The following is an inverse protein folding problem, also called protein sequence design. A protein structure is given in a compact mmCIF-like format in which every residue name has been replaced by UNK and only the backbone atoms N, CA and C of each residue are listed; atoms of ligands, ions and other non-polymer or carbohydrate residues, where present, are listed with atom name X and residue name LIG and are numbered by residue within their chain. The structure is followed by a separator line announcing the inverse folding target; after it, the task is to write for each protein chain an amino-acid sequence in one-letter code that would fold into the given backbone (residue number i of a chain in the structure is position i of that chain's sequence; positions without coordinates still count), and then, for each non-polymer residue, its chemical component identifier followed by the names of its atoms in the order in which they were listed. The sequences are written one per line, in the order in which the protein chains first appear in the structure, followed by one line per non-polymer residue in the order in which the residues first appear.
data_IF_853523235028
#
_entry.id   IF_853523235028
#
_cell.length_a   1.000
_cell.length_b   1.000
_cell.length_c   1.000
_cell.angle_alpha   90.00
_cell.angle_beta   90.00
_cell.angle_gamma   90.00
#
_symmetry.space_group_name_H-M   'P 1'
#
loop_
_entity.id
_entity.type
_entity.pdbx_description
1 polymer ?
#
# COMPACT_ATOMS: atom_id res chain seq x y z
N UNK A 1 11.85 -9.59 14.03
CA UNK A 1 11.22 -9.71 12.99
C UNK A 1 10.28 -10.29 13.10
N UNK A 2 9.06 -9.60 12.48
CA UNK A 2 7.33 -10.50 12.64
C UNK A 2 7.10 -11.01 11.34
N UNK A 3 6.98 -12.12 11.56
CA UNK A 3 6.94 -13.26 10.14
C UNK A 3 5.66 -12.33 9.54
N UNK A 4 6.06 -12.20 8.40
CA UNK A 4 4.90 -12.26 7.46
C UNK A 4 3.37 -13.19 7.54
N UNK A 5 2.12 -12.75 8.00
CA UNK A 5 1.39 -13.51 8.12
C UNK A 5 0.61 -14.20 6.81
N UNK A 6 0.21 -15.15 6.54
CA UNK A 6 -0.55 -15.64 5.26
C UNK A 6 -1.53 -14.65 4.70
N UNK A 7 -1.89 -13.47 5.60
CA UNK A 7 -2.53 -12.50 4.87
C UNK A 7 -1.80 -11.48 4.50
N UNK A 8 -0.52 -11.42 4.74
CA UNK A 8 0.62 -10.33 4.35
C UNK A 8 1.33 -10.57 2.97
N UNK A 9 1.30 -11.67 2.80
CA UNK A 9 1.78 -12.56 1.82
C UNK A 9 1.00 -12.46 0.83
N UNK A 10 -0.35 -12.92 0.65
CA UNK A 10 -1.41 -12.59 0.13
C UNK A 10 -1.83 -11.34 -0.45
N UNK A 11 -1.64 -10.15 0.26
CA UNK A 11 -1.76 -8.37 -0.14
C UNK A 11 -0.43 -8.44 -0.94
N UNK A 12 0.79 -8.63 -1.01
CA UNK A 12 2.08 -8.83 -1.91
C UNK A 12 1.65 -9.28 -2.52
N UNK A 13 1.24 -10.80 -2.64
CA UNK A 13 1.16 -11.09 -4.18
C UNK A 13 0.33 -10.46 -4.82
N UNK A 14 -0.96 -10.12 -4.19
CA UNK A 14 -2.29 -9.70 -5.19
C UNK A 14 -2.03 -7.88 -5.93
N UNK A 15 -0.87 -7.79 -5.20
CA UNK A 15 -0.18 -6.16 -5.60
C UNK A 15 0.71 -6.13 -6.76
N UNK A 16 1.22 -7.43 -6.98
CA UNK A 16 1.96 -7.67 -8.42
C UNK A 16 0.86 -7.85 -10.03
N UNK A 17 0.05 -8.26 -9.42
CA UNK A 17 -1.51 -8.11 -10.32
C UNK A 17 -2.26 -6.89 -9.73
N UNK A 18 -2.40 -6.03 -9.38
CA UNK A 18 -3.27 -5.32 -8.88
C UNK A 18 -3.91 -4.36 -10.01
N UNK A 19 -5.23 -4.38 -10.78
CA UNK A 19 -6.14 -3.65 -11.19
C UNK A 19 -5.22 -1.93 -11.59
N UNK A 20 -4.77 -1.38 -12.50
CA UNK A 20 -4.39 -0.39 -12.40
C UNK A 20 -5.76 1.10 -11.93
N UNK A 21 -7.09 0.49 -12.43
CA UNK A 21 -8.28 1.28 -11.93
C UNK A 21 -8.49 1.27 -10.08
N UNK A 22 -8.79 2.10 -9.75
CA UNK A 22 -9.47 1.84 -7.89
C UNK A 22 -10.18 1.17 -7.70
N UNK A 23 -11.09 1.44 -8.52
CA UNK A 23 -12.49 0.47 -8.26
C UNK A 23 -12.87 -0.68 -8.21
N UNK A 24 -11.89 -1.13 -9.69
CA UNK A 24 -11.96 -2.29 -10.12
C UNK A 24 -10.90 -3.04 -8.75
N UNK A 25 -9.70 -2.26 -8.23
CA UNK A 25 -8.59 -2.65 -7.77
C UNK A 25 -9.64 -3.09 -6.08
N UNK A 26 -9.98 -2.52 -5.61
CA UNK A 26 -11.09 -2.20 -4.47
C UNK A 26 -12.19 -3.45 -4.40
N UNK A 27 -12.91 -3.76 -5.71
CA UNK A 27 -13.73 -5.36 -5.67
C UNK A 27 -12.95 -5.90 -5.83
N UNK A 28 -11.75 -6.30 -6.46
CA UNK A 28 -10.84 -7.74 -6.17
C UNK A 28 -10.42 -8.13 -4.81
N UNK A 29 -10.25 -6.24 -3.94
CA UNK A 29 -9.88 -6.88 -3.03
C UNK A 29 -10.86 -7.16 -1.96
N UNK A 30 -11.88 -6.85 -2.16
CA UNK A 30 -13.04 -7.93 -1.37
C UNK A 30 -13.20 -9.13 -2.27
N UNK A 31 -13.01 -9.39 -3.20
CA UNK A 31 -13.15 -10.71 -3.72
C UNK A 31 -11.91 -11.81 -3.52
N UNK A 32 -11.10 -11.20 -3.30
CA UNK A 32 -10.05 -12.36 -3.57
C UNK A 32 -9.12 -12.12 -2.04
N UNK A 33 -9.14 -11.29 -1.11
CA UNK A 33 -8.87 -11.41 0.43
C UNK A 33 -9.44 -11.10 1.06
N UNK A 34 -10.89 -10.85 0.85
CA UNK A 34 -12.10 -11.08 1.88
C UNK A 34 -12.45 -10.44 3.09
N UNK A 35 -11.63 -8.67 3.09
CA UNK A 35 -11.36 -7.45 3.63
C UNK A 35 -11.64 -6.45 3.19
N UNK A 36 -11.92 -5.32 3.81
CA UNK A 36 -12.23 -4.52 3.23
C UNK A 36 -11.02 -3.50 2.72
N UNK A 37 -11.47 -2.57 1.23
CA UNK A 37 -10.32 -1.55 1.11
C UNK A 37 -9.53 -1.19 2.12
N UNK A 38 -10.09 -0.27 3.19
CA UNK A 38 -9.66 0.55 4.43
C UNK A 38 -8.69 -0.48 4.81
N UNK A 39 -8.80 -1.84 5.31
CA UNK A 39 -8.25 -2.80 5.96
C UNK A 39 -7.18 -3.08 5.00
N UNK A 40 -7.08 -3.37 3.83
CA UNK A 40 -5.61 -3.58 3.12
C UNK A 40 -5.09 -2.84 2.81
N UNK A 41 -5.25 -1.07 3.00
CA UNK A 41 -4.55 -0.08 2.81
C UNK A 41 -3.81 0.21 3.99
N UNK A 42 -4.58 -0.14 5.19
CA UNK A 42 -3.69 -0.29 6.50
C UNK A 42 -2.46 -1.36 6.35
N UNK A 43 -3.01 -2.44 6.49
CA UNK A 43 -2.13 -3.82 6.35
C UNK A 43 -0.77 -2.99 5.31
N UNK A 44 -0.74 -2.90 4.00
CA UNK A 44 -0.19 -2.67 3.52
C UNK A 44 0.79 -1.35 3.75
N UNK A 45 0.69 -0.79 4.33
CA UNK A 45 1.30 1.03 4.62
C UNK A 45 2.23 0.10 6.05
N UNK A 46 1.35 -1.10 6.65
CA UNK A 46 2.37 -1.82 8.02
C UNK A 46 3.41 -2.74 7.02
N UNK A 47 3.39 -3.23 5.74
CA UNK A 47 3.71 -3.73 5.34
C UNK A 47 5.22 -3.40 4.70
N UNK A 48 5.27 -1.88 4.43
CA UNK A 48 5.97 -0.80 3.34
C UNK A 48 7.04 -1.18 4.76
N UNK A 49 6.76 -0.73 5.52
CA UNK A 49 7.32 -0.38 7.19
C UNK A 49 8.17 -1.99 7.44
N UNK A 50 7.77 -2.80 7.23
CA UNK A 50 8.29 -4.02 7.45
C UNK A 50 9.51 -4.65 6.92
N UNK A 51 10.41 -5.21 7.56
CA UNK A 51 11.78 -5.54 6.93
C UNK A 51 11.51 -6.93 6.23
N UNK A 52 10.46 -8.04 6.36
CA UNK A 52 10.20 -9.14 6.18
C UNK A 52 9.36 -9.20 4.92
N UNK A 53 9.11 -7.99 4.19
CA UNK A 53 8.04 -7.85 3.04
C UNK A 53 8.99 -7.37 2.18
N UNK A 54 10.30 -6.79 2.61
CA UNK A 54 11.32 -6.18 1.91
C UNK A 54 12.24 -7.57 1.40
N UNK A 55 12.21 -8.67 2.40
CA UNK A 55 13.16 -10.05 2.10
C UNK A 55 11.92 -10.67 0.86
N UNK A 56 10.91 -10.83 0.74
CA UNK A 56 10.13 -11.47 0.05
C UNK A 56 10.06 -10.52 -1.76
N UNK A 57 9.65 -9.69 -1.45
CA UNK A 57 9.51 -8.69 -2.66
C UNK A 57 9.98 -7.34 -2.47
N UNK A 58 11.57 -7.43 -2.67
CA UNK A 58 12.30 -6.13 -2.37
C UNK A 58 11.49 -4.98 -3.96
N UNK A 59 11.68 -5.46 -4.80
CA UNK A 59 10.94 -4.61 -5.72
C UNK A 59 9.91 -3.98 -5.45
N UNK A 60 8.97 -4.95 -5.22
CA UNK A 60 7.28 -3.99 -5.32
C UNK A 60 7.28 -3.38 -4.21
N UNK A 61 7.97 -3.51 -2.97
CA UNK A 61 7.93 -2.87 -1.41
C UNK A 61 8.66 -1.87 -1.92
N UNK A 62 9.28 -1.74 -2.63
CA UNK A 62 10.78 -0.23 -2.92
C UNK A 62 9.87 0.45 -4.48
N UNK A 63 9.11 0.38 -4.95
CA UNK A 63 8.29 0.69 -5.88
C UNK A 63 6.68 1.55 -4.83
N UNK A 64 6.22 0.80 -4.10
CA UNK A 64 4.96 1.13 -3.35
C UNK A 64 5.88 1.71 -2.03
N UNK A 65 6.94 1.96 -1.27
CA UNK A 65 7.23 3.24 -0.82
C UNK A 65 7.31 4.36 -2.14
N UNK A 66 7.90 4.19 -2.49
CA UNK A 66 8.21 5.74 -3.82
C UNK A 66 7.04 6.21 -3.98
N UNK A 67 5.62 5.50 -4.49
CA UNK A 67 4.15 5.80 -4.71
C UNK A 67 3.62 6.64 -3.58
N UNK A 68 3.88 6.04 -2.14
CA UNK A 68 3.98 7.09 -0.88
C UNK A 68 4.40 7.93 -0.92
N UNK A 69 5.65 8.38 -0.90
CA UNK A 69 6.65 9.73 -0.82
C UNK A 69 5.86 10.61 -1.81
N UNK A 70 5.54 10.12 -3.06
CA UNK A 70 5.03 10.65 -3.85
C UNK A 70 3.66 11.48 -2.89
N UNK A 71 2.57 10.59 -2.87
CA UNK A 71 1.39 11.21 -2.64
C UNK A 71 1.44 12.05 -1.11
N UNK A 72 2.58 11.92 -0.26
CA UNK A 72 2.94 12.48 0.73
C UNK A 72 3.40 14.04 0.29
N UNK A 73 4.35 13.88 -0.47
CA UNK A 73 4.84 15.28 -1.37
C UNK A 73 3.89 16.26 -1.61
N UNK A 74 2.98 15.39 -2.75
CA UNK A 74 1.30 16.45 -3.61
C UNK A 74 0.73 17.07 -1.79
N UNK A 75 0.46 16.38 -0.65
CA UNK A 75 -0.34 16.19 0.30
C UNK A 75 0.56 17.47 0.66
N UNK A 76 1.70 16.92 1.28
CA UNK A 76 2.58 18.31 1.69
C UNK A 76 2.19 19.88 1.04
N UNK A 77 2.64 19.41 -0.10
CA UNK A 77 2.90 20.92 -1.18
C UNK A 77 1.19 21.58 -1.06
N UNK A 78 0.18 20.73 -1.24
CA UNK A 78 -1.27 21.30 -1.14
C UNK A 78 -2.02 21.80 0.51
N UNK A 79 -0.72 21.35 1.07
CA UNK A 79 -1.11 22.20 3.01
C UNK A 79 -0.10 23.36 3.08
N UNK A 80 1.06 23.45 2.07
CA UNK A 80 1.70 24.58 1.97
C UNK A 80 0.83 25.70 1.17
N UNK A 81 -0.24 25.69 0.80
CA UNK A 81 -1.10 26.89 -0.08
C UNK A 81 -1.86 27.46 0.97
N UNK A 82 -1.65 27.91 2.53
CA UNK A 82 -2.62 28.75 3.41
C UNK A 82 -1.60 29.78 3.58
N UNK A 83 -1.70 31.18 2.88
CA UNK A 83 -1.36 32.29 3.39
C UNK A 83 -2.07 32.47 4.55
N UNK A 84 -1.32 33.08 5.58
CA UNK A 84 -1.65 33.32 7.14
C UNK A 84 -2.55 34.28 6.66
N UNK A 85 -3.59 34.52 8.24
CA UNK A 85 -4.36 35.34 8.50
C UNK A 85 -4.38 35.39 10.24
#
# INVERSE_FOLDING_TARGET
MDPLSDLDTAILDFEENAPRSIGRKEEAIRAQLDISPVRYHQRLNLLLDAPAAAQSHPLLVARLRRLREERENTRRAARGNTPSS
#
